data_IF_186013580162
#
_entry.id   IF_186013580162
#
_cell.length_a   1.000
_cell.length_b   1.000
_cell.length_c   1.000
_cell.angle_alpha   90.00
_cell.angle_beta   90.00
_cell.angle_gamma   90.00
#
_symmetry.space_group_name_H-M   'P 1'
#
loop_
_entity.id
_entity.type
_entity.pdbx_description
1 polymer ?
#
# COMPACT_ATOMS: atom_id res chain seq x y z
N UNK A 1 -8.05 -3.22 -12.64
CA UNK A 1 -7.44 -3.97 -13.78
C UNK A 1 -8.41 -3.50 -15.41
N UNK A 2 -9.60 -2.68 -14.88
CA UNK A 2 -10.83 -3.08 -15.88
C UNK A 2 -10.07 -1.81 -16.91
N UNK A 3 -9.26 -0.72 -16.53
CA UNK A 3 -8.57 0.09 -17.70
C UNK A 3 -7.37 -0.83 -18.64
N UNK A 4 -7.23 -0.14 -19.83
CA UNK A 4 -6.46 -0.62 -20.98
C UNK A 4 -4.86 -0.66 -20.17
N UNK A 5 -4.47 0.14 -19.28
CA UNK A 5 -3.02 0.07 -18.61
C UNK A 5 -3.10 -0.91 -17.56
N UNK A 6 -4.16 -1.89 -17.04
CA UNK A 6 -4.48 -2.62 -16.06
C UNK A 6 -4.11 -4.09 -16.61
N UNK A 7 -4.80 -3.82 -17.69
CA UNK A 7 -4.58 -5.18 -18.73
C UNK A 7 -3.19 -4.93 -19.08
N UNK A 8 -2.92 -4.34 -19.88
CA UNK A 8 -0.89 -4.14 -20.40
C UNK A 8 -0.34 -4.92 -19.33
N UNK A 9 -0.40 -3.98 -18.12
CA UNK A 9 0.29 -4.63 -16.76
C UNK A 9 0.01 -5.88 -16.40
N UNK A 10 -1.22 -6.80 -16.21
CA UNK A 10 -1.12 -7.96 -16.19
C UNK A 10 -0.80 -9.01 -17.05
N UNK A 11 -1.30 -8.89 -18.50
CA UNK A 11 -0.52 -9.44 -19.37
C UNK A 11 0.52 -10.05 -19.49
N UNK A 12 1.59 -8.60 -19.08
CA UNK A 12 3.16 -8.15 -19.17
C UNK A 12 3.19 -9.49 -18.04
N UNK A 13 2.64 -9.52 -16.96
CA UNK A 13 3.01 -10.66 -15.55
C UNK A 13 3.03 -11.84 -16.08
N UNK A 14 1.41 -12.05 -16.62
CA UNK A 14 1.64 -13.53 -17.18
C UNK A 14 2.07 -14.00 -18.11
N UNK A 15 3.00 -13.07 -19.12
CA UNK A 15 4.04 -13.90 -20.19
C UNK A 15 5.40 -14.11 -19.05
N UNK A 16 5.74 -12.59 -18.65
CA UNK A 16 7.25 -12.39 -18.28
C UNK A 16 7.40 -13.79 -16.95
N UNK A 17 5.79 -13.38 -15.51
CA UNK A 17 6.35 -14.11 -14.65
C UNK A 17 5.53 -15.74 -14.49
N UNK A 18 5.01 -15.93 -15.67
CA UNK A 18 3.92 -17.50 -15.57
C UNK A 18 2.98 -16.83 -14.41
N UNK A 19 2.70 -15.66 -14.24
CA UNK A 19 1.12 -15.66 -13.25
C UNK A 19 0.10 -14.95 -13.80
N UNK A 20 -1.03 -15.24 -13.78
CA UNK A 20 -2.30 -14.89 -14.14
C UNK A 20 -2.72 -13.97 -12.98
N UNK A 21 -3.07 -12.46 -13.01
CA UNK A 21 -3.79 -12.26 -12.25
C UNK A 21 -5.80 -12.35 -13.01
N UNK A 22 -6.80 -12.75 -11.94
CA UNK A 22 -7.64 -12.95 -12.10
C UNK A 22 -8.63 -11.24 -11.60
N UNK A 23 -8.08 -10.70 -10.26
CA UNK A 23 -8.70 -9.75 -10.10
C UNK A 23 -7.23 -8.90 -9.37
N UNK A 24 -8.03 -7.25 -9.39
CA UNK A 24 -7.18 -6.70 -8.10
C UNK A 24 -8.32 -6.13 -7.43
N UNK A 25 -7.97 -6.46 -6.52
CA UNK A 25 -9.39 -5.93 -4.69
C UNK A 25 -8.67 -4.74 -4.62
N UNK A 26 -9.25 -3.57 -3.57
CA UNK A 26 -9.02 -2.70 -3.21
C UNK A 26 -8.69 -3.17 -2.04
N UNK A 27 -7.79 -2.93 -1.04
CA UNK A 27 -7.35 -3.45 -0.03
C UNK A 27 -7.47 -1.93 0.92
N UNK A 28 -7.65 -0.53 0.29
CA UNK A 28 -7.50 0.37 1.15
C UNK A 28 -6.17 1.26 0.93
N UNK A 29 -6.48 2.60 0.87
CA UNK A 29 -4.86 3.78 1.17
C UNK A 29 -4.11 3.33 2.35
N UNK A 30 -2.92 2.94 2.17
CA UNK A 30 -2.13 3.07 3.56
C UNK A 30 -2.03 4.51 4.07
N UNK A 31 -1.64 4.70 4.89
CA UNK A 31 -1.33 5.71 6.26
C UNK A 31 -0.29 5.27 6.72
N UNK A 32 0.51 6.40 7.78
CA UNK A 32 1.13 6.26 8.89
C UNK A 32 0.70 5.78 10.02
N UNK A 33 0.81 4.61 10.67
CA UNK A 33 0.51 4.41 12.35
C UNK A 33 1.59 4.73 12.97
N UNK A 34 1.74 6.42 13.98
CA UNK A 34 3.18 6.22 14.80
C UNK A 34 2.70 6.54 16.10
N UNK A 35 3.85 5.87 16.83
CA UNK A 35 4.07 6.52 17.97
C UNK A 35 4.11 7.48 18.21
N UNK A 36 3.67 7.80 19.65
CA UNK A 36 4.84 9.56 19.98
C UNK A 36 5.80 9.66 19.74
N UNK A 37 6.64 10.54 18.53
CA UNK A 37 7.90 10.84 18.42
C UNK A 37 8.28 12.38 18.95
N UNK A 38 7.36 13.09 19.52
CA UNK A 38 7.65 14.06 20.05
C UNK A 38 7.17 15.14 18.99
N UNK A 39 6.50 15.05 17.84
CA UNK A 39 5.86 15.39 16.83
C UNK A 39 5.11 15.37 16.16
N UNK A 40 4.30 16.31 15.51
CA UNK A 40 3.24 15.75 14.50
C UNK A 40 3.71 15.87 13.90
N UNK A 41 3.46 14.50 12.57
CA UNK A 41 4.24 14.51 11.36
C UNK A 41 2.96 14.88 10.46
N UNK A 42 4.00 16.10 9.74
CA UNK A 42 2.80 17.13 8.72
C UNK A 42 3.30 17.37 7.28
N UNK A 43 5.02 16.71 7.23
CA UNK A 43 5.27 16.85 5.95
C UNK A 43 6.78 15.75 6.02
N UNK A 44 7.14 15.35 4.49
CA UNK A 44 8.48 14.42 4.86
C UNK A 44 9.76 14.92 6.10
N UNK A 45 10.32 16.11 6.04
CA UNK A 45 11.26 15.96 6.88
C UNK A 45 10.93 15.97 8.21
N UNK A 46 9.63 16.08 8.68
CA UNK A 46 9.03 15.42 10.09
C UNK A 46 9.21 13.89 9.97
N UNK A 47 9.88 12.87 9.17
CA UNK A 47 10.16 11.85 9.35
C UNK A 47 11.80 11.77 9.25
N UNK A 48 12.39 12.79 9.62
CA UNK A 48 14.16 12.60 9.74
C UNK A 48 14.18 11.82 11.20
N UNK A 49 14.58 10.64 10.83
CA UNK A 49 15.47 9.53 11.89
C UNK A 49 14.17 8.81 12.48
N UNK A 50 13.40 8.78 12.10
CA UNK A 50 11.74 7.86 12.44
C UNK A 50 12.07 7.07 11.96
N UNK A 51 12.12 5.92 12.60
CA UNK A 51 12.30 4.51 12.49
C UNK A 51 11.06 3.95 11.94
N UNK A 52 10.60 3.77 10.47
CA UNK A 52 9.34 3.09 9.85
C UNK A 52 9.40 1.69 9.94
N UNK A 53 8.55 1.00 10.28
CA UNK A 53 8.78 -0.41 9.89
C UNK A 53 8.63 -0.54 8.21
N UNK A 54 9.08 -1.63 7.65
CA UNK A 54 8.88 -1.95 6.20
C UNK A 54 9.15 -2.98 6.00
N UNK A 55 8.31 -4.10 5.01
CA UNK A 55 8.59 -5.07 4.55
C UNK A 55 9.69 -5.54 4.53
N UNK A 56 10.34 -6.32 4.74
CA UNK A 56 11.97 -6.95 4.23
C UNK A 56 11.59 -7.18 2.63
N UNK A 57 11.78 -5.96 1.79
CA UNK A 57 11.93 -6.40 0.40
C UNK A 57 12.67 -4.80 -0.25
N UNK A 58 13.31 -5.19 -1.03
CA UNK A 58 14.01 -3.33 -1.57
C UNK A 58 13.22 -2.64 -1.52
N UNK A 59 11.92 -2.73 -2.65
CA UNK A 59 10.83 -2.22 -2.68
C UNK A 59 10.30 -1.17 -1.80
N UNK A 60 10.03 -1.57 -0.70
CA UNK A 60 9.35 -1.30 0.45
C UNK A 60 10.38 -0.95 1.26
N UNK A 61 11.51 -1.00 1.51
CA UNK A 61 12.89 -0.41 2.00
C UNK A 61 13.00 0.94 1.50
N UNK A 62 13.06 1.28 -0.27
CA UNK A 62 13.02 2.23 -0.83
C UNK A 62 12.39 3.50 -0.95
N UNK A 63 10.67 2.45 -0.85
CA UNK A 63 9.44 3.40 -0.37
C UNK A 63 9.64 4.08 0.78
N UNK A 64 9.94 3.77 2.03
CA UNK A 64 10.33 3.81 3.13
C UNK A 64 11.13 4.93 3.39
N UNK A 65 12.19 5.19 2.46
CA UNK A 65 13.20 6.10 2.15
C UNK A 65 12.24 7.53 1.46
N UNK A 66 11.57 6.87 0.24
CA UNK A 66 11.09 8.47 -0.34
C UNK A 66 10.05 9.05 0.36
N UNK A 67 9.75 7.95 1.35
CA UNK A 67 8.75 9.15 2.35
C UNK A 67 9.77 9.75 3.50
N UNK A 68 10.81 10.08 3.43
CA UNK A 68 12.06 10.55 4.33
C UNK A 68 12.14 10.28 6.09
N UNK A 69 11.50 9.15 5.88
CA UNK A 69 11.92 8.20 6.71
C UNK A 69 13.17 7.33 6.74
N UNK A 70 13.46 6.65 8.37
CA UNK A 70 14.58 5.55 8.01
C UNK A 70 13.89 4.06 8.19
N UNK A 71 14.00 3.02 7.12
CA UNK A 71 12.97 2.42 7.16
C UNK A 71 13.68 1.26 7.43
N UNK A 72 13.01 0.31 8.66
CA UNK A 72 13.49 -1.06 9.41
C UNK A 72 12.86 -2.34 9.26
N UNK A 73 13.41 -2.93 7.93
CA UNK A 73 13.00 -4.10 8.11
C UNK A 73 12.24 -5.00 9.12
N UNK A 74 11.16 -5.43 9.10
CA UNK A 74 10.51 -6.45 10.70
C UNK A 74 9.34 -6.97 9.83
N UNK A 75 9.70 -8.46 10.24
CA UNK A 75 8.22 -9.00 9.66
C UNK A 75 6.82 -8.64 10.35
N UNK A 76 5.89 -9.03 9.24
CA UNK A 76 4.47 -8.34 9.85
C UNK A 76 3.66 -8.64 11.32
N UNK A 77 4.72 -10.00 12.15
CA UNK A 77 3.85 -10.31 13.06
C UNK A 77 4.48 -9.87 14.38
N UNK A 78 5.51 -8.74 13.75
CA UNK A 78 6.39 -8.47 14.87
C UNK A 78 5.84 -6.89 15.19
N UNK A 79 4.98 -6.57 14.47
CA UNK A 79 4.88 -4.90 14.62
C UNK A 79 4.33 -4.55 15.70
N UNK A 80 3.35 -5.14 16.56
CA UNK A 80 2.67 -4.60 17.30
C UNK A 80 3.84 -4.66 18.71
N UNK A 81 4.87 -5.57 18.91
CA UNK A 81 5.94 -6.02 20.00
C UNK A 81 7.07 -4.70 19.46
N UNK A 82 7.04 -4.66 18.26
CA UNK A 82 8.28 -3.64 17.90
C UNK A 82 7.63 -1.72 18.29
N UNK A 83 6.33 -1.82 17.97
CA UNK A 83 5.64 -0.42 18.22
C UNK A 83 5.16 -0.73 19.78
N UNK A 84 4.91 -1.26 20.70
CA UNK A 84 4.92 -1.45 21.91
C UNK A 84 6.40 -0.97 22.95
N UNK A 85 7.54 -1.62 22.40
CA UNK A 85 9.03 -1.73 22.72
C UNK A 85 8.93 -0.72 22.59
N UNK A 86 8.93 0.24 21.51
CA UNK A 86 9.70 1.86 20.57
C UNK A 86 11.06 1.08 19.98
N UNK A 87 11.28 -0.58 19.29
CA UNK A 87 12.41 -0.65 18.66
C UNK A 87 12.00 -0.22 17.04
N UNK A 88 10.54 0.51 16.90
CA UNK A 88 9.87 1.39 16.34
C UNK A 88 9.49 2.43 15.89
N UNK A 89 9.33 3.24 15.26
CA UNK A 89 8.40 4.21 15.92
C UNK A 89 7.32 4.52 15.08
N UNK A 90 7.23 4.25 13.67
CA UNK A 90 5.73 3.85 13.49
C UNK A 90 5.48 2.99 12.47
N UNK A 91 4.78 2.84 11.58
CA UNK A 91 4.54 1.62 10.59
C UNK A 91 3.54 2.14 9.61
N UNK A 92 3.06 1.74 8.10
CA UNK A 92 2.51 2.10 7.18
C UNK A 92 1.33 0.73 7.14
N UNK A 93 0.12 1.11 6.92
CA UNK A 93 -0.92 0.05 6.48
C UNK A 93 -2.02 0.80 5.84
N UNK A 94 -3.22 0.26 5.44
CA UNK A 94 -4.74 0.21 5.46
C UNK A 94 -4.96 0.90 6.55
N UNK A 95 -5.77 1.59 7.21
CA UNK A 95 -6.83 2.01 8.23
C UNK A 95 -7.56 0.64 9.30
N UNK A 96 -8.21 0.03 7.97
CA UNK A 96 -8.91 -1.27 8.18
C UNK A 96 -8.04 -2.66 8.93
N UNK A 97 -6.89 -2.32 8.11
CA UNK A 97 -5.39 -3.14 9.08
C UNK A 97 -5.16 -3.19 10.31
N UNK A 98 -4.88 -1.79 10.55
CA UNK A 98 -4.25 -1.28 11.94
C UNK A 98 -5.58 -1.49 13.05
N UNK A 99 -7.11 -1.29 12.40
CA UNK A 99 -7.88 -1.85 13.36
C UNK A 99 -7.97 -2.90 13.96
N UNK A 100 -7.74 -3.72 12.55
CA UNK A 100 -7.59 -5.48 12.95
C UNK A 100 -6.36 -5.81 13.60
N UNK A 101 -5.34 -5.56 13.18
CA UNK A 101 -4.46 -5.78 14.07
C UNK A 101 -4.39 -4.84 15.78
N UNK A 102 -5.06 -4.16 15.61
CA UNK A 102 -4.75 -3.41 17.20
C UNK A 102 -3.63 -2.59 17.41
N UNK A 103 -3.20 -1.97 16.21
CA UNK A 103 -2.20 -1.18 16.19
C UNK A 103 -2.55 0.23 17.03
N UNK A 104 -3.87 0.62 17.05
CA UNK A 104 -4.02 2.07 17.89
C UNK A 104 -3.76 2.06 19.13
N UNK A 105 -3.28 0.65 19.61
CA UNK A 105 -3.53 0.36 21.27
C UNK A 105 -1.86 1.16 21.46
N UNK A 106 -1.39 1.13 20.53
CA UNK A 106 0.64 1.40 20.52
C UNK A 106 1.02 2.27 19.62
N UNK A 107 0.08 2.82 19.47
CA UNK A 107 0.23 4.49 18.32
C UNK A 107 0.19 5.46 18.96
N UNK A 108 -0.27 6.63 18.63
CA UNK A 108 -0.66 7.88 19.37
C UNK A 108 -1.06 9.18 18.05
N UNK A 109 -0.83 8.44 16.60
CA UNK A 109 -0.84 9.63 15.88
C UNK A 109 -1.27 8.91 14.80
N UNK A 110 -2.15 9.10 13.82
CA UNK A 110 -2.71 7.92 12.33
C UNK A 110 -1.86 9.50 10.96
N UNK A 111 -1.42 9.43 10.14
CA UNK A 111 -0.90 10.54 9.69
C UNK A 111 -1.51 10.40 7.96
N UNK A 112 -2.66 10.85 7.53
CA UNK A 112 -3.44 10.39 6.23
C UNK A 112 -2.12 10.93 5.00
N UNK A 113 -1.74 10.22 4.68
CA UNK A 113 -0.93 9.97 3.55
C UNK A 113 -1.33 9.73 2.05
N UNK A 114 -1.90 8.25 2.31
CA UNK A 114 -2.29 8.03 1.33
C UNK A 114 -1.40 7.40 0.09
N UNK A 115 -0.06 7.37 0.66
CA UNK A 115 1.04 7.58 -0.14
C UNK A 115 1.02 5.91 -1.20
N UNK A 116 0.30 4.74 -1.03
CA UNK A 116 -0.07 4.05 -1.52
C UNK A 116 -1.59 3.23 -1.90
N UNK A 117 -2.13 3.21 -2.89
CA UNK A 117 -3.39 2.72 -3.02
C UNK A 117 -3.11 0.99 -2.96
N UNK A 118 -3.46 0.17 -1.98
CA UNK A 118 -2.80 -1.28 -2.13
C UNK A 118 -3.88 -2.20 -3.06
N UNK A 119 -3.75 -2.67 -4.32
CA UNK A 119 -4.38 -3.47 -4.81
C UNK A 119 -3.68 -5.00 -4.37
N UNK A 120 -4.32 -5.98 -4.08
CA UNK A 120 -4.02 -7.31 -3.75
C UNK A 120 -4.98 -8.16 -4.42
N UNK A 121 -4.03 -8.83 -5.78
CA UNK A 121 -4.20 -9.88 -6.68
C UNK A 121 -4.70 -11.22 -6.16
N UNK A 122 -5.87 -11.40 -7.26
CA UNK A 122 -6.47 -13.02 -6.84
C UNK A 122 -5.56 -13.55 -8.35
N UNK A 123 -4.70 -14.33 -7.78
CA UNK A 123 -3.74 -14.50 -9.00
C UNK A 123 -3.40 -16.49 -9.19
N UNK A 124 -3.44 -16.88 -10.29
CA UNK A 124 -3.20 -18.35 -10.71
C UNK A 124 -1.95 -18.54 -11.58
N UNK A 125 -1.36 -19.96 -11.59
CA UNK A 125 -0.48 -19.73 -12.63
C UNK A 125 -1.07 -20.08 -14.01
N UNK A 126 0.12 -18.80 -15.22
CA UNK A 126 -0.67 -19.18 -16.25
C UNK A 126 -0.97 -19.96 -16.73
N UNK A 127 0.29 -21.28 -16.85
CA UNK A 127 -0.12 -22.73 -17.43
C UNK A 127 -0.98 -23.61 -16.98
N UNK A 128 -1.81 -23.69 -15.65
CA UNK A 128 -2.48 -24.13 -14.79
C UNK A 128 -3.20 -23.46 -15.70
N UNK A 129 -3.97 -22.17 -15.53
CA UNK A 129 -5.07 -21.32 -15.91
C UNK A 129 -5.30 -21.90 -17.69
N UNK A 130 -4.44 -21.80 -18.26
CA UNK A 130 -4.78 -22.30 -19.65
C UNK A 130 -4.72 -23.58 -19.92
N UNK A 131 -4.60 -24.78 -18.85
CA UNK A 131 -4.77 -26.11 -19.00
C UNK A 131 -6.10 -26.43 -18.83
N UNK A 132 -7.29 -25.25 -17.96
CA UNK A 132 -8.38 -25.42 -17.53
C UNK A 132 -9.45 -25.25 -18.66
N UNK A 133 -10.68 -26.34 -18.53
CA UNK A 133 -11.69 -26.30 -19.36
C UNK A 133 -12.40 -25.05 -19.61
N UNK A 134 -12.68 -24.59 -20.90
CA UNK A 134 -13.02 -23.07 -20.68
C UNK A 134 -14.27 -22.89 -19.56
N UNK A 135 -14.66 -23.73 -19.30
CA UNK A 135 -16.02 -23.66 -18.19
C UNK A 135 -16.01 -23.60 -17.12
N UNK A 136 -15.01 -23.65 -16.43
CA UNK A 136 -14.18 -23.89 -15.17
C UNK A 136 -13.51 -22.52 -15.42
N UNK A 137 -13.18 -21.73 -16.32
CA UNK A 137 -12.15 -20.58 -16.44
C UNK A 137 -13.59 -19.44 -16.32
N UNK A 138 -14.51 -19.79 -16.74
CA UNK A 138 -15.87 -18.78 -16.87
C UNK A 138 -16.43 -18.61 -15.37
N UNK A 139 -16.65 -19.76 -14.82
CA UNK A 139 -16.73 -20.20 -13.62
C UNK A 139 -16.02 -19.12 -12.45
N UNK A 140 -14.93 -19.61 -12.44
CA UNK A 140 -13.65 -18.77 -11.74
C UNK A 140 -13.57 -16.97 -12.20
N UNK A 141 -13.70 -16.98 -13.18
CA UNK A 141 -13.90 -15.26 -13.57
C UNK A 141 -15.15 -14.71 -13.11
N UNK A 142 -15.98 -15.48 -12.76
CA UNK A 142 -17.65 -14.73 -12.63
C UNK A 142 -17.67 -14.77 -11.20
N UNK A 143 -17.13 -15.92 -10.11
CA UNK A 143 -16.67 -16.05 -8.93
C UNK A 143 -15.69 -15.08 -7.94
N UNK A 144 -14.74 -15.21 -8.89
CA UNK A 144 -13.49 -13.86 -8.49
C UNK A 144 -13.95 -12.49 -8.98
N UNK A 145 -15.10 -12.18 -10.02
CA UNK A 145 -15.63 -10.83 -9.80
C UNK A 145 -16.25 -10.28 -8.84
N UNK A 146 -17.43 -11.34 -8.49
CA UNK A 146 -18.90 -11.23 -7.62
C UNK A 146 -17.76 -11.65 -6.13
N UNK A 147 -16.79 -11.67 -5.77
CA UNK A 147 -16.03 -11.53 -4.53
C UNK A 147 -15.39 -10.48 -4.56
N UNK A 148 -14.51 -10.16 -5.52
CA UNK A 148 -14.12 -8.26 -5.94
C UNK A 148 -14.67 -7.65 -5.27
N UNK A 149 -15.99 -7.63 -6.04
CA UNK A 149 -16.68 -6.55 -5.71
C UNK A 149 -17.13 -6.21 -3.98
N UNK A 150 -17.63 -7.52 -3.83
CA UNK A 150 -18.43 -7.50 -2.33
C UNK A 150 -17.24 -7.17 -1.49
N UNK A 151 -15.60 -7.43 -1.92
CA UNK A 151 -14.61 -7.32 -1.15
C UNK A 151 -14.14 -5.32 -1.03
N UNK A 152 -14.30 -5.09 -2.00
CA UNK A 152 -13.85 -3.21 -2.38
C UNK A 152 -15.13 -2.58 -1.48
N UNK A 153 -16.24 -2.76 -1.77
CA UNK A 153 -17.43 -2.57 -1.18
C UNK A 153 -17.17 -2.24 0.45
N UNK A 154 -16.99 -3.31 0.84
CA UNK A 154 -16.39 -3.54 2.25
C UNK A 154 -15.26 -3.31 2.57
N UNK A 155 -14.09 -2.82 2.09
CA UNK A 155 -13.14 -2.30 2.89
C UNK A 155 -13.37 -0.67 2.65
N UNK A 156 -14.60 -0.30 1.59
CA UNK A 156 -14.33 0.91 1.30
C UNK A 156 -15.18 1.63 2.61
N UNK A 157 -16.06 0.76 2.84
CA UNK A 157 -17.15 1.15 3.91
C UNK A 157 -16.31 1.41 5.38
N UNK A 158 -15.39 0.02 5.72
CA UNK A 158 -14.33 -0.11 7.07
C UNK A 158 -13.28 1.04 6.45
N UNK A 159 -13.16 1.52 5.91
CA UNK A 159 -12.24 2.90 5.55
C UNK A 159 -12.97 4.08 6.19
N UNK A 160 -13.79 4.41 5.22
CA UNK A 160 -14.73 5.68 5.39
C UNK A 160 -14.86 5.48 7.50
N UNK A 161 -15.44 4.45 8.03
CA UNK A 161 -15.54 4.67 9.39
C UNK A 161 -14.09 4.42 10.34
N UNK A 162 -13.28 3.73 9.81
CA UNK A 162 -12.08 3.80 10.17
C UNK A 162 -11.84 5.16 11.11
N UNK A 163 -11.50 6.50 10.20
CA UNK A 163 -10.89 7.61 10.74
C UNK A 163 -12.35 7.85 11.90
N UNK A 164 -13.58 7.78 12.24
CA UNK A 164 -14.28 8.21 13.08
C UNK A 164 -13.61 7.09 14.83
N UNK A 165 -13.13 5.76 14.44
CA UNK A 165 -12.97 5.01 15.41
C UNK A 165 -11.68 4.94 15.97
N UNK A 166 -10.90 5.48 15.28
CA UNK A 166 -9.39 6.00 15.71
C UNK A 166 -9.69 7.15 16.57
N UNK A 167 -9.97 8.03 15.89
CA UNK A 167 -10.36 9.54 16.89
C UNK A 167 -11.03 8.85 18.26
N UNK A 168 -12.01 7.77 18.43
CA UNK A 168 -12.55 7.50 19.67
C UNK A 168 -11.48 6.61 20.21
N UNK A 169 -10.76 5.83 19.76
CA UNK A 169 -10.05 5.27 20.68
C UNK A 169 -8.38 6.05 21.43
N UNK A 170 -8.78 7.34 20.79
CA UNK A 170 -8.12 9.22 21.24
C UNK A 170 -6.62 9.08 20.52
N UNK A 171 -6.56 8.57 19.54
CA UNK A 171 -5.72 8.88 18.10
C UNK A 171 -5.57 10.62 17.59
N UNK A 172 -4.69 10.99 17.61
CA UNK A 172 -4.57 11.90 16.80
C UNK A 172 -4.86 11.53 15.42
N UNK A 173 -5.86 12.30 14.49
CA UNK A 173 -5.67 11.95 12.92
C UNK A 173 -5.23 13.33 12.11
N UNK A 174 -4.32 13.18 11.84
CA UNK A 174 -3.41 14.25 10.91
C UNK A 174 -3.55 14.32 9.29
N UNK A 175 -3.97 15.07 8.76
CA UNK A 175 -3.92 15.74 7.30
C UNK A 175 -2.82 16.36 6.99
N UNK A 176 -1.71 15.60 6.64
CA UNK A 176 -0.72 16.19 6.27
C UNK A 176 -0.34 16.96 5.26
N UNK A 177 0.47 17.70 4.84
CA UNK A 177 1.08 18.57 3.07
C UNK A 177 1.22 17.28 1.99
N UNK A 178 0.39 17.07 1.79
CA UNK A 178 0.34 16.04 0.54
C UNK A 178 1.64 16.10 -0.80
N UNK A 179 1.05 17.52 -0.97
CA UNK A 179 2.01 17.84 -2.02
C UNK A 179 3.27 17.89 -1.60
N UNK A 180 3.81 18.37 -0.46
CA UNK A 180 4.98 17.84 0.31
C UNK A 180 5.39 17.07 0.25
N UNK A 181 4.72 15.91 0.51
CA UNK A 181 4.85 14.19 0.30
C UNK A 181 5.21 13.76 -1.08
N UNK A 182 4.20 13.97 -1.69
CA UNK A 182 4.55 13.56 -3.41
C UNK A 182 5.73 14.15 -4.01
N UNK A 183 5.96 15.53 -4.06
CA UNK A 183 6.97 15.75 -4.58
C UNK A 183 8.53 15.60 -3.70
N UNK A 184 8.65 15.56 -3.15
CA UNK A 184 9.50 14.61 -1.85
C UNK A 184 9.99 13.35 -2.38
N UNK A 185 9.01 12.44 -2.35
CA UNK A 185 8.78 11.18 -3.15
C UNK A 185 9.29 11.29 -4.24
N UNK A 186 8.92 12.12 -5.34
CA UNK A 186 9.26 12.01 -6.36
C UNK A 186 10.14 12.15 -6.99
N UNK A 187 11.01 13.48 -6.52
CA UNK A 187 12.17 13.69 -6.15
C UNK A 187 13.35 12.87 -6.12
N UNK A 188 12.96 12.34 -4.79
CA UNK A 188 13.87 10.71 -4.51
C UNK A 188 13.90 9.83 -5.40
N UNK A 189 12.88 9.18 -6.18
CA UNK A 189 12.96 8.02 -6.76
C UNK A 189 13.18 8.67 -8.39
N UNK A 190 12.60 9.49 -8.81
CA UNK A 190 13.95 9.89 -10.06
C UNK A 190 14.77 10.32 -9.76
N UNK A 191 15.45 10.74 -9.11
CA UNK A 191 17.19 10.70 -8.81
C UNK A 191 17.87 9.33 -8.73
N UNK A 192 17.05 8.61 -8.00
CA UNK A 192 18.16 7.15 -8.09
C UNK A 192 18.20 6.63 -9.67
N UNK A 193 19.04 6.55 -10.39
CA UNK A 193 19.07 6.38 -11.37
C UNK A 193 19.45 4.65 -11.63
N UNK A 194 19.92 3.71 -10.49
CA UNK A 194 19.58 2.68 -10.40
C UNK A 194 18.33 1.76 -10.35
N UNK A 195 17.53 2.59 -9.77
CA UNK A 195 15.89 2.15 -9.11
C UNK A 195 15.27 2.23 -10.71
N UNK A 196 15.42 3.55 -10.99
CA UNK A 196 14.69 3.96 -12.65
C UNK A 196 14.86 3.20 -13.62
N UNK A 197 16.35 2.81 -13.69
CA UNK A 197 17.08 1.91 -14.97
C UNK A 197 16.12 1.50 -16.16
N UNK A 198 15.51 0.32 -15.45
CA UNK A 198 14.22 -0.92 -15.97
C UNK A 198 12.81 -0.09 -15.89
N UNK A 199 12.41 1.17 -15.38
CA UNK A 199 11.33 1.68 -15.72
C UNK A 199 10.73 1.43 -17.17
N UNK A 200 9.56 1.31 -17.46
CA UNK A 200 8.84 1.93 -18.78
C UNK A 200 8.63 3.74 -18.52
N UNK A 201 9.55 4.32 -18.67
CA UNK A 201 8.99 5.89 -18.51
C UNK A 201 7.58 6.36 -19.06
N UNK A 202 7.71 5.57 -20.72
CA UNK A 202 6.48 5.79 -21.10
C UNK A 202 5.05 5.61 -20.23
N UNK A 203 5.17 4.10 -19.79
CA UNK A 203 3.97 3.79 -18.99
C UNK A 203 4.09 4.68 -17.54
N UNK A 204 5.03 4.96 -17.03
CA UNK A 204 5.11 6.36 -16.00
C UNK A 204 4.56 7.39 -16.33
N UNK A 205 4.67 8.26 -17.14
CA UNK A 205 4.03 9.10 -17.60
C UNK A 205 2.35 9.02 -17.88
N UNK A 206 2.04 8.20 -18.61
CA UNK A 206 0.89 7.82 -18.52
C UNK A 206 0.09 7.52 -17.24
N UNK A 207 0.35 6.80 -16.69
CA UNK A 207 -0.30 6.90 -15.35
C UNK A 207 0.00 7.81 -14.32
N UNK A 208 1.08 8.76 -14.73
CA UNK A 208 0.87 10.44 -13.90
C UNK A 208 0.14 10.85 -14.79
N UNK A 209 -0.30 10.79 -15.86
CA UNK A 209 -1.63 11.81 -16.59
C UNK A 209 -2.67 11.30 -15.98
N UNK A 210 -3.14 10.18 -15.40
CA UNK A 210 -4.26 9.71 -15.40
C UNK A 210 -5.49 10.64 -14.30
N UNK A 211 -6.11 11.62 -14.85
CA UNK A 211 -7.10 11.93 -13.99
C UNK A 211 -8.32 11.29 -13.09
N UNK A 212 -8.20 11.18 -12.01
CA UNK A 212 -8.71 10.50 -10.85
C UNK A 212 -10.03 11.61 -10.82
#
# INVERSE_FOLDING_TARGET
>A
MDGEIGQKVADDVAEKLNVRWLSALYCGARHLDMRDVGREITKPEDLNGVNLRMPNSSAWLFMGKALGANPTPMAYAEIYQGLQTGAIDGQENPLPTTIAQKWYEVTSQIVLTGHVIEPMCIAINEQKWQALPQEYRDIMTEAVKTATAWCDEANLKQEQEAITFLKEQGLTVIEPDLDAFMEYSENYYLNDKDMVKDWDMDLYHQIKDLKY
#
